data_IF_496682023081
#
_entry.id   IF_496682023081
#
_cell.length_a   1.000
_cell.length_b   1.000
_cell.length_c   1.000
_cell.angle_alpha   90.00
_cell.angle_beta   90.00
_cell.angle_gamma   90.00
#
_symmetry.space_group_name_H-M   'P 1'
#
loop_
_entity.id
_entity.type
_entity.pdbx_description
1 polymer ?
#
# COMPACT_ATOMS: atom_id res chain seq x y z
N UNK A 1 -11.83 17.76 0.13
CA UNK A 1 -10.83 19.08 -0.13
C UNK A 1 -9.43 19.31 -0.48
N UNK A 2 -8.04 18.86 0.70
CA UNK A 2 -7.33 18.83 0.00
C UNK A 2 -6.14 18.45 -1.00
N UNK A 3 -7.14 17.46 -1.63
CA UNK A 3 -6.47 17.19 -3.06
C UNK A 3 -7.36 17.71 -4.36
N UNK A 4 -8.49 18.11 -4.08
CA UNK A 4 -8.85 19.19 -5.01
C UNK A 4 -8.27 20.57 -5.02
N UNK A 5 -8.02 20.60 -3.84
CA UNK A 5 -6.93 22.38 -3.74
C UNK A 5 -5.64 22.49 -4.39
N UNK A 6 -5.51 20.62 -4.13
CA UNK A 6 -3.49 20.82 -4.90
C UNK A 6 -3.76 20.66 -6.42
N UNK A 7 -4.91 20.10 -7.33
CA UNK A 7 -4.88 20.15 -8.41
C UNK A 7 -5.48 21.42 -9.16
N UNK A 8 -6.43 22.36 -8.38
CA UNK A 8 -6.33 23.76 -9.01
C UNK A 8 -5.08 24.46 -8.54
N UNK A 9 -4.39 23.91 -7.26
CA UNK A 9 -3.17 25.16 -7.60
C UNK A 9 -2.02 24.52 -8.12
N UNK A 10 -1.99 23.20 -8.46
CA UNK A 10 -1.33 22.87 -9.71
C UNK A 10 -1.34 22.92 -11.19
N UNK A 11 -2.70 22.85 -11.21
CA UNK A 11 -3.03 23.39 -12.78
C UNK A 11 -2.74 25.52 -12.69
N UNK A 12 -3.09 25.93 -11.66
CA UNK A 12 -2.87 27.28 -11.94
C UNK A 12 -1.43 27.75 -11.81
N UNK A 13 -0.59 27.11 -11.26
CA UNK A 13 1.20 27.09 -11.44
C UNK A 13 1.43 26.62 -12.95
N UNK A 14 1.08 25.89 -13.35
CA UNK A 14 1.27 25.66 -14.86
C UNK A 14 2.08 24.21 -14.72
N UNK A 15 2.04 23.29 -13.47
CA UNK A 15 2.47 22.42 -13.22
C UNK A 15 2.33 21.18 -14.41
N UNK A 16 2.92 20.63 -14.97
CA UNK A 16 2.48 19.41 -16.19
C UNK A 16 1.74 18.06 -16.11
N UNK A 17 2.19 17.91 -15.23
CA UNK A 17 0.99 16.87 -14.18
C UNK A 17 1.51 16.79 -12.63
N UNK A 18 0.61 15.65 -12.02
CA UNK A 18 0.28 15.63 -10.08
C UNK A 18 0.92 14.03 -10.47
N UNK A 19 1.20 13.25 -9.77
CA UNK A 19 1.15 12.21 -9.39
C UNK A 19 0.60 12.17 -8.04
N UNK A 20 -0.52 11.09 -7.63
CA UNK A 20 -1.77 11.58 -6.71
C UNK A 20 -2.06 10.04 -5.98
N UNK A 21 -1.73 10.22 -4.64
CA UNK A 21 -1.83 9.14 -3.50
C UNK A 21 -3.58 8.29 -4.03
N UNK A 22 -3.66 7.37 -4.61
CA UNK A 22 -4.70 6.68 -4.30
C UNK A 22 -4.63 5.56 -3.24
N UNK A 23 -5.53 4.80 -3.41
CA UNK A 23 -5.52 3.27 -3.02
C UNK A 23 -6.14 2.46 -3.47
N UNK A 24 -5.61 0.88 -2.43
CA UNK A 24 -6.03 -0.24 -2.72
C UNK A 24 -7.59 -0.27 -2.32
N UNK A 25 -7.78 0.57 -1.35
CA UNK A 25 -9.36 0.44 -0.60
C UNK A 25 -10.16 0.88 -1.68
N UNK A 26 -9.78 1.12 -2.57
CA UNK A 26 -11.01 1.89 -3.88
C UNK A 26 -11.66 0.21 -4.16
N UNK A 27 -11.07 -0.71 -4.34
CA UNK A 27 -11.29 -1.93 -5.04
C UNK A 27 -12.35 -2.15 -4.46
N UNK A 28 -12.76 -1.82 -3.19
CA UNK A 28 -13.51 -2.30 -2.09
C UNK A 28 -13.88 -3.94 -1.84
N UNK A 29 -16.03 -4.26 -2.88
CA UNK A 29 -16.08 -5.65 -1.96
C UNK A 29 -15.98 -6.56 -3.58
N UNK A 30 -15.39 -5.80 -4.66
CA UNK A 30 -15.25 -6.59 -5.89
C UNK A 30 -14.16 -7.21 -5.31
N UNK A 31 -14.96 -8.64 -5.94
CA UNK A 31 -14.25 -10.16 -5.61
C UNK A 31 -13.29 -10.75 -6.74
N UNK A 32 -12.99 -10.17 -7.96
CA UNK A 32 -11.83 -10.72 -8.51
C UNK A 32 -10.32 -10.49 -8.34
N UNK A 33 -9.68 -11.52 -7.99
CA UNK A 33 -8.19 -11.66 -8.18
C UNK A 33 -7.60 -11.89 -9.26
N UNK A 34 -5.97 -11.49 -9.30
CA UNK A 34 -5.77 -10.48 -8.84
C UNK A 34 -6.75 -8.99 -9.58
N UNK A 35 -6.40 -8.03 -8.61
CA UNK A 35 -6.75 -6.63 -8.67
C UNK A 35 -6.57 -5.64 -10.14
N UNK A 36 -7.41 -5.49 -10.89
CA UNK A 36 -6.84 -4.72 -12.07
C UNK A 36 -7.55 -3.55 -12.28
N UNK A 37 -7.35 -2.46 -12.53
CA UNK A 37 -7.19 -1.10 -12.23
C UNK A 37 -9.04 -0.89 -13.06
N UNK A 38 -9.37 -1.22 -13.84
CA UNK A 38 -10.58 -0.84 -14.38
C UNK A 38 -11.26 -1.79 -13.97
N UNK A 39 -11.25 -2.94 -12.86
CA UNK A 39 -12.52 -3.35 -12.58
C UNK A 39 -12.83 -3.02 -10.79
N UNK A 40 -13.63 -2.39 -10.46
CA UNK A 40 -13.82 -1.83 -9.04
C UNK A 40 -15.53 -2.30 -8.13
N UNK A 41 -15.19 -2.36 -7.16
CA UNK A 41 -16.33 -2.84 -6.74
C UNK A 41 -16.86 -1.43 -5.94
N UNK A 42 -17.89 -1.88 -4.48
CA UNK A 42 -18.29 -0.82 -3.91
C UNK A 42 -17.50 -0.54 -2.68
N UNK A 43 -16.94 0.87 -2.60
CA UNK A 43 -16.22 1.10 -1.21
C UNK A 43 -16.57 0.84 0.31
N UNK A 44 -15.87 -0.14 0.85
CA UNK A 44 -16.43 -0.44 1.93
C UNK A 44 -15.86 0.34 3.17
N UNK A 45 -15.28 1.56 3.05
CA UNK A 45 -14.97 2.27 4.37
C UNK A 45 -15.21 4.30 3.77
N UNK A 46 -15.71 5.07 4.86
CA UNK A 46 -15.33 6.22 4.32
C UNK A 46 -13.61 6.81 3.87
N UNK A 47 -12.57 6.43 4.22
CA UNK A 47 -11.61 6.37 3.39
C UNK A 47 -11.10 5.99 2.29
N UNK A 48 -12.34 5.03 1.76
CA UNK A 48 -12.01 4.05 0.37
C UNK A 48 -12.92 5.34 -0.49
N UNK A 49 -13.45 5.52 0.07
CA UNK A 49 -14.92 6.67 -0.55
C UNK A 49 -14.03 8.03 -0.77
N UNK A 50 -13.35 8.93 0.39
CA UNK A 50 -12.37 9.70 -0.38
C UNK A 50 -11.36 9.39 -1.03
N UNK A 51 -10.66 8.47 -1.25
CA UNK A 51 -9.42 8.22 -2.13
C UNK A 51 -10.36 7.94 -3.72
N UNK A 52 -11.38 7.26 -3.78
CA UNK A 52 -12.45 7.03 -5.38
C UNK A 52 -12.34 8.30 -6.36
N UNK A 53 -13.12 9.23 -4.64
CA UNK A 53 -13.26 10.59 -5.52
C UNK A 53 -11.73 11.74 -5.55
N UNK A 54 -10.93 11.42 -5.23
CA UNK A 54 -10.12 11.72 -5.86
C UNK A 54 -9.51 11.52 -7.26
N UNK A 55 -9.71 9.91 -7.29
CA UNK A 55 -9.86 9.61 -9.09
C UNK A 55 -10.75 10.02 -9.98
N UNK A 56 -12.02 10.61 -9.47
CA UNK A 56 -13.07 11.36 -9.87
C UNK A 56 -12.63 12.80 -10.11
N UNK A 57 -11.72 13.30 -9.72
CA UNK A 57 -11.59 14.90 -9.44
C UNK A 57 -10.72 14.54 -10.66
N UNK A 58 -9.13 13.62 -10.53
CA UNK A 58 -8.17 13.83 -11.58
C UNK A 58 -9.00 13.55 -13.24
N UNK A 59 -9.72 12.52 -13.28
CA UNK A 59 -10.57 12.47 -14.77
C UNK A 59 -11.09 13.74 -14.89
N UNK A 60 -12.26 14.45 -14.47
CA UNK A 60 -12.85 15.26 -14.30
C UNK A 60 -11.76 16.69 -14.53
N UNK A 61 -10.29 16.96 -13.77
CA UNK A 61 -9.52 17.77 -14.36
C UNK A 61 -8.91 17.38 -15.49
N UNK A 62 -8.92 16.21 -16.13
CA UNK A 62 -7.76 16.16 -17.42
C UNK A 62 -9.32 16.37 -18.78
N UNK A 63 -10.49 15.94 -18.20
CA UNK A 63 -11.47 16.43 -19.31
C UNK A 63 -11.78 17.72 -19.60
N UNK A 64 -12.08 18.55 -18.35
CA UNK A 64 -12.47 20.12 -18.21
C UNK A 64 -11.31 20.65 -18.63
N UNK A 65 -9.87 20.79 -18.15
CA UNK A 65 -8.53 21.57 -17.94
C UNK A 65 -7.92 21.24 -18.83
N UNK A 66 -7.77 19.91 -19.43
CA UNK A 66 -6.34 19.37 -19.81
C UNK A 66 -5.19 19.38 -18.96
N UNK A 67 -5.69 18.89 -17.78
CA UNK A 67 -4.75 19.12 -16.70
C UNK A 67 -4.44 17.60 -16.88
N UNK A 68 -3.26 17.08 -16.71
CA UNK A 68 -3.11 15.53 -16.42
C UNK A 68 -2.54 15.43 -15.00
N UNK A 69 -2.88 14.32 -14.70
CA UNK A 69 -2.62 13.20 -13.15
C UNK A 69 -2.39 12.01 -13.78
N UNK A 70 -2.14 11.48 -12.73
CA UNK A 70 -1.24 9.90 -12.42
C UNK A 70 -2.16 9.32 -10.96
N UNK A 71 -2.93 8.63 -10.87
CA UNK A 71 -3.24 8.30 -9.55
C UNK A 71 -2.69 7.08 -9.49
N UNK A 72 -1.77 6.58 -8.12
CA UNK A 72 -0.65 5.61 -7.48
C UNK A 72 -2.06 4.41 -6.56
N UNK A 73 -2.95 3.52 -6.93
CA UNK A 73 -3.44 2.95 -5.98
C UNK A 73 -2.35 1.94 -5.28
N UNK A 74 -1.73 2.71 -3.82
CA UNK A 74 -0.75 1.54 -3.48
C UNK A 74 -1.23 0.51 -2.25
N UNK A 75 -0.56 -0.46 -2.78
CA UNK A 75 -1.33 -1.65 -1.97
C UNK A 75 -0.22 -1.82 -0.34
N UNK A 76 -0.91 -2.42 0.82
CA UNK A 76 -0.04 -2.63 2.08
C UNK A 76 1.69 -2.15 2.05
N UNK A 77 1.61 -0.60 1.96
CA UNK A 77 2.83 -0.08 1.82
C UNK A 77 3.46 -0.21 3.44
N UNK A 78 4.91 -0.69 3.64
CA UNK A 78 5.68 -0.33 4.87
C UNK A 78 7.26 -0.42 4.47
N UNK A 79 7.85 0.29 5.48
CA UNK A 79 9.07 0.59 5.27
C UNK A 79 9.46 1.41 6.85
N UNK A 80 10.63 1.83 6.94
CA UNK A 80 11.10 2.81 7.73
C UNK A 80 10.81 4.07 7.97
N UNK A 81 10.71 4.68 9.18
CA UNK A 81 9.34 5.75 9.69
C UNK A 81 8.26 5.25 9.85
N UNK A 82 7.71 4.37 10.08
CA UNK A 82 6.11 4.07 10.19
C UNK A 82 6.04 3.97 11.32
N UNK A 83 4.95 4.85 12.20
CA UNK A 83 4.51 4.76 13.29
C UNK A 83 3.86 3.75 13.80
N UNK A 84 4.39 2.77 14.92
CA UNK A 84 3.87 1.45 14.98
C UNK A 84 2.23 1.32 16.24
N UNK A 85 2.09 2.79 16.52
CA UNK A 85 1.25 3.53 17.95
C UNK A 85 0.41 4.36 17.10
N UNK A 86 0.46 4.51 15.81
CA UNK A 86 -0.75 5.33 15.64
C UNK A 86 -1.88 4.75 15.07
N UNK A 87 -3.25 5.31 15.29
CA UNK A 87 -4.22 5.17 15.39
C UNK A 87 -4.77 4.23 13.96
N UNK A 88 -4.04 4.17 12.79
CA UNK A 88 -3.72 3.88 11.97
C UNK A 88 -2.75 2.58 11.56
N UNK A 89 -2.00 2.51 12.54
CA UNK A 89 -0.40 1.73 12.45
C UNK A 89 -1.03 0.28 11.51
N UNK A 90 -0.32 0.35 10.77
CA UNK A 90 -0.13 -1.11 9.62
C UNK A 90 0.47 -2.11 10.62
N UNK A 91 -0.37 -3.28 10.03
CA UNK A 91 0.49 -4.97 10.53
C UNK A 91 1.69 -4.66 10.80
N UNK A 92 2.66 -4.38 9.82
CA UNK A 92 4.36 -4.53 9.99
C UNK A 92 4.74 -3.90 11.11
N UNK A 93 4.52 -2.52 11.46
CA UNK A 93 5.70 -1.79 12.17
C UNK A 93 4.87 -2.16 14.12
N UNK A 94 3.78 -2.62 13.65
CA UNK A 94 2.83 -2.58 14.82
C UNK A 94 2.95 -4.13 15.27
N UNK A 95 3.31 -5.06 14.97
CA UNK A 95 3.52 -6.41 15.09
C UNK A 95 5.24 -6.39 15.27
N UNK A 96 6.09 -5.89 14.44
CA UNK A 96 7.27 -5.56 15.05
C UNK A 96 7.68 -5.04 16.50
N UNK A 97 6.87 -4.07 16.45
CA UNK A 97 7.09 -3.39 17.52
C UNK A 97 7.17 -4.23 18.86
N UNK A 98 5.64 -4.54 18.72
CA UNK A 98 5.02 -5.43 19.89
C UNK A 98 6.12 -6.94 20.29
N UNK A 99 6.51 -7.31 19.23
CA UNK A 99 7.58 -8.56 19.09
C UNK A 99 9.09 -7.68 19.65
N UNK A 100 9.42 -7.25 19.54
CA UNK A 100 10.56 -5.99 19.80
C UNK A 100 10.30 -6.02 21.97
N UNK A 101 9.22 -5.36 22.15
CA UNK A 101 8.78 -5.21 23.82
C UNK A 101 8.43 -6.23 24.26
N UNK A 102 8.38 -7.63 23.91
CA UNK A 102 7.94 -9.11 23.98
C UNK A 102 6.44 -9.19 24.65
N UNK A 103 5.37 -7.90 23.78
CA UNK A 103 4.18 -7.89 23.85
C UNK A 103 3.21 -8.80 22.67
N UNK A 104 2.16 -9.47 23.06
CA UNK A 104 1.03 -10.24 22.58
C UNK A 104 0.89 -9.50 20.85
N UNK A 105 1.20 -10.81 19.92
CA UNK A 105 0.55 -9.87 19.03
C UNK A 105 -0.25 -11.06 18.59
N UNK A 106 -1.54 -10.05 18.08
CA UNK A 106 -2.78 -10.73 17.78
C UNK A 106 -2.83 -10.31 16.13
N UNK A 107 -3.96 -12.21 16.14
CA UNK A 107 -4.10 -11.98 14.68
C UNK A 107 -5.44 -12.32 14.20
N UNK A 108 -6.39 -11.26 13.68
CA UNK A 108 -7.88 -11.37 13.50
C UNK A 108 -8.29 -12.77 12.44
N UNK A 109 -9.03 -13.49 13.11
CA UNK A 109 -9.52 -14.86 12.42
C UNK A 109 -8.12 -16.06 12.48
N UNK A 110 -8.09 -16.63 11.31
CA UNK A 110 -7.27 -18.04 11.22
C UNK A 110 -6.23 -17.91 10.90
N UNK A 111 -5.41 -16.13 10.57
CA UNK A 111 -4.60 -16.06 9.63
C UNK A 111 -4.29 -16.15 8.77
N UNK A 112 -4.80 -16.91 8.06
CA UNK A 112 -5.29 -17.21 6.25
C UNK A 112 -5.47 -15.82 5.41
N UNK A 113 -5.60 -14.59 6.33
CA UNK A 113 -6.13 -13.10 4.87
C UNK A 113 -4.74 -12.88 4.70
N UNK A 114 -4.91 -12.71 3.35
CA UNK A 114 -3.94 -12.37 2.92
C UNK A 114 -3.49 -10.93 2.19
N UNK A 115 -2.42 -10.44 1.93
CA UNK A 115 -2.11 -8.77 1.47
C UNK A 115 -0.92 -8.80 0.59
N UNK A 116 -1.09 -8.29 -0.39
CA UNK A 116 -0.32 -7.52 -1.19
C UNK A 116 0.66 -6.58 -0.54
N UNK A 117 2.00 -7.00 0.02
CA UNK A 117 3.02 -6.05 1.07
C UNK A 117 4.03 -5.72 -0.11
N UNK A 118 3.78 -4.35 -0.36
CA UNK A 118 4.87 -3.21 -1.14
C UNK A 118 5.57 -2.87 0.06
N UNK A 119 7.14 -2.85 0.02
CA UNK A 119 8.25 -2.18 0.53
C UNK A 119 8.10 -0.72 0.23
N UNK A 120 8.11 0.28 0.80
CA UNK A 120 8.35 1.97 0.90
C UNK A 120 9.77 2.19 -0.50
N UNK A 121 10.56 1.31 -0.82
CA UNK A 121 11.12 1.84 -1.72
C UNK A 121 10.96 1.73 -3.30
N UNK A 122 10.17 0.38 -3.58
CA UNK A 122 9.18 -0.31 -4.79
C UNK A 122 8.07 0.81 -5.06
N UNK A 123 7.61 1.50 -4.10
CA UNK A 123 6.46 2.67 -4.00
C UNK A 123 7.46 3.86 -4.65
N UNK A 124 8.65 4.81 -3.89
CA UNK A 124 9.37 5.83 -3.99
C UNK A 124 9.42 4.98 -5.96
N UNK A 125 10.40 4.66 -6.27
CA UNK A 125 10.26 3.69 -7.87
C UNK A 125 9.15 4.23 -8.40
N UNK A 126 7.44 4.02 -8.13
CA UNK A 126 6.82 4.16 -8.75
C UNK A 126 6.12 6.11 -8.61
N UNK A 127 6.28 6.20 -7.93
CA UNK A 127 6.45 7.88 -7.68
C UNK A 127 6.96 8.65 -8.60
N UNK A 128 8.38 8.43 -8.47
CA UNK A 128 9.39 8.81 -9.57
C UNK A 128 9.00 8.82 -10.79
N UNK A 129 9.22 7.24 -11.29
CA UNK A 129 8.56 7.12 -12.28
C UNK A 129 6.97 7.90 -13.04
N UNK A 130 5.90 8.08 -12.15
CA UNK A 130 4.98 8.66 -12.55
C UNK A 130 5.21 10.25 -12.77
N UNK A 131 6.25 10.65 -11.83
CA UNK A 131 6.45 12.01 -11.86
C UNK A 131 6.89 12.56 -13.51
N UNK A 132 7.78 11.95 -14.12
CA UNK A 132 8.60 11.75 -15.35
C UNK A 132 7.67 10.86 -16.67
N UNK A 133 6.70 10.87 -15.92
CA UNK A 133 5.54 10.15 -17.42
C UNK A 133 5.48 10.71 -18.76
N UNK A 134 5.28 9.86 -19.51
CA UNK A 134 5.14 10.43 -20.76
C UNK A 134 3.53 10.64 -21.10
N UNK A 135 2.95 11.28 -22.30
CA UNK A 135 2.27 11.71 -22.49
C UNK A 135 1.04 10.70 -22.55
N UNK A 136 1.48 9.52 -23.13
CA UNK A 136 0.61 8.30 -23.06
C UNK A 136 0.20 7.81 -21.87
N UNK A 137 1.55 8.16 -20.55
CA UNK A 137 0.98 6.99 -19.37
C UNK A 137 0.30 7.79 -18.58
N UNK A 138 -0.37 9.14 -18.78
CA UNK A 138 -0.64 10.04 -17.91
C UNK A 138 -2.21 10.29 -17.97
N UNK A 139 -2.83 10.34 -17.06
CA UNK A 139 -4.37 10.69 -16.63
C UNK A 139 -5.06 8.82 -16.65
N UNK A 140 -4.45 8.19 -15.92
CA UNK A 140 -4.34 6.49 -15.66
C UNK A 140 -4.27 6.26 -13.79
N UNK A 141 -5.07 5.73 -13.68
CA UNK A 141 -4.53 4.91 -12.23
C UNK A 141 -3.76 3.60 -12.76
N UNK A 142 -2.64 3.95 -11.78
CA UNK A 142 -2.29 2.28 -11.64
C UNK A 142 -1.74 1.63 -10.20
N UNK A 143 -1.79 0.13 -10.46
CA UNK A 143 -1.34 -0.80 -8.96
C UNK A 143 0.10 -0.42 -8.38
N UNK A 144 0.23 0.09 -7.60
CA UNK A 144 1.73 -0.09 -7.04
C UNK A 144 1.69 -0.91 -5.95
N UNK A 145 2.60 -2.02 -6.11
CA UNK A 145 2.19 -3.04 -5.34
C UNK A 145 3.69 -4.04 -5.69
N UNK A 146 3.82 -4.96 -5.09
CA UNK A 146 4.94 -6.44 -5.58
C UNK A 146 4.47 -7.03 -6.56
N UNK A 147 3.10 -7.73 -6.20
CA UNK A 147 2.14 -8.97 -7.35
C UNK A 147 2.07 -10.02 -6.62
N UNK A 148 2.75 -10.10 -5.46
CA UNK A 148 2.39 -11.54 -4.22
C UNK A 148 1.57 -11.16 -3.47
N UNK A 149 1.10 -12.35 -2.78
CA UNK A 149 0.14 -12.34 -1.29
C UNK A 149 1.24 -13.02 -0.27
N UNK A 150 0.67 -12.59 0.60
CA UNK A 150 1.58 -13.00 2.50
C UNK A 150 0.33 -12.80 2.98
N UNK A 151 0.06 -14.43 3.61
CA UNK A 151 -0.92 -14.19 4.82
C UNK A 151 -0.36 -13.85 6.15
N UNK A 152 -1.48 -13.78 7.01
CA UNK A 152 -0.82 -12.98 7.94
C UNK A 152 0.28 -13.92 9.16
N UNK A 153 0.04 -15.56 9.16
CA UNK A 153 0.55 -16.50 9.74
C UNK A 153 2.03 -16.44 9.50
N UNK A 154 2.03 -16.71 7.72
CA UNK A 154 3.58 -15.81 6.78
C UNK A 154 4.13 -15.27 7.12
N UNK A 155 3.35 -13.98 7.86
CA UNK A 155 4.08 -13.01 7.71
C UNK A 155 4.49 -12.43 9.40
N UNK A 156 3.67 -13.49 10.06
CA UNK A 156 4.37 -13.48 11.62
C UNK A 156 5.61 -14.19 11.53
N UNK A 157 5.34 -15.22 11.24
CA UNK A 157 6.74 -16.10 10.95
C UNK A 157 7.86 -15.57 10.37
N UNK A 158 7.63 -14.55 9.49
CA UNK A 158 8.59 -13.92 8.25
C UNK A 158 8.91 -12.78 9.53
N UNK A 159 8.67 -12.07 9.92
CA UNK A 159 8.62 -10.88 11.01
C UNK A 159 9.67 -11.80 12.31
N UNK A 160 9.36 -12.50 12.76
CA UNK A 160 10.32 -13.51 13.82
C UNK A 160 11.35 -13.76 13.71
N UNK A 161 11.35 -14.44 12.17
CA UNK A 161 13.14 -14.98 11.95
C UNK A 161 13.77 -13.99 11.55
N UNK A 162 13.33 -12.81 10.92
CA UNK A 162 13.89 -11.78 10.57
C UNK A 162 14.79 -10.58 12.31
N UNK A 163 13.75 -10.47 13.02
CA UNK A 163 14.15 -10.10 14.15
C UNK A 163 15.21 -11.30 14.77
N UNK A 164 15.04 -12.51 15.00
CA UNK A 164 15.78 -13.64 15.59
C UNK A 164 17.37 -13.44 14.88
N UNK A 165 17.61 -12.90 13.21
CA UNK A 165 18.79 -12.95 13.02
C UNK A 165 19.51 -11.51 13.08
N UNK A 166 18.98 -11.14 13.62
CA UNK A 166 19.31 -9.56 14.44
C UNK A 166 19.28 -9.72 16.07
N UNK A 167 19.70 -10.54 16.29
CA UNK A 167 19.63 -11.42 18.04
C UNK A 167 18.24 -11.06 18.62
N UNK A 168 17.42 -10.38 18.26
CA UNK A 168 16.04 -10.16 18.82
C UNK A 168 14.93 -11.14 19.13
N UNK A 169 15.05 -12.45 19.95
CA UNK A 169 14.18 -13.54 20.40
C UNK A 169 12.58 -13.48 20.67
N UNK A 170 12.18 -13.48 20.14
CA UNK A 170 10.39 -13.64 20.19
C UNK A 170 9.93 -14.85 20.17
N UNK A 171 9.92 -15.31 21.70
CA UNK A 171 9.00 -16.89 21.70
C UNK A 171 7.69 -17.17 21.86
N UNK A 172 6.82 -15.59 21.77
CA UNK A 172 5.41 -16.39 21.94
C UNK A 172 4.85 -16.27 20.68
N UNK A 173 3.67 -17.37 20.71
CA UNK A 173 3.53 -17.22 19.69
C UNK A 173 2.00 -16.33 19.14
N UNK A 174 1.05 -16.49 17.89
CA UNK A 174 0.01 -15.21 18.01
C UNK A 174 -1.08 -15.72 18.56
N UNK A 175 -1.80 -14.61 18.74
CA UNK A 175 -3.21 -14.68 19.58
C UNK A 175 -4.17 -14.87 18.57
N UNK A 176 -4.74 -15.89 18.20
CA UNK A 176 -5.96 -15.26 17.36
C UNK A 176 -7.23 -15.14 17.87
N UNK A 177 -7.43 -14.14 17.28
CA UNK A 177 -9.25 -13.19 17.91
C UNK A 177 -10.35 -13.60 16.74
N UNK A 178 -11.38 -13.04 16.99
CA UNK A 178 -12.64 -13.14 15.84
C UNK A 178 -11.73 -11.95 14.88
N UNK A 179 -12.61 -12.80 13.18
CA UNK A 179 -12.75 -12.01 12.12
C UNK A 179 -13.30 -10.61 12.63
N UNK A 180 -12.32 -9.65 12.04
CA UNK A 180 -12.71 -8.34 11.65
C UNK A 180 -13.43 -8.07 10.61
N UNK A 181 -14.69 -7.19 10.88
CA UNK A 181 -15.63 -6.91 10.34
C UNK A 181 -15.24 -5.71 9.14
N UNK A 182 -16.04 -6.46 8.05
CA UNK A 182 -15.44 -5.39 6.41
C UNK A 182 -14.18 -5.49 6.14
N UNK A 183 -13.11 -6.49 6.88
CA UNK A 183 -11.92 -7.02 6.31
C UNK A 183 -12.52 -7.73 5.25
N UNK A 184 -11.15 -7.46 4.26
CA UNK A 184 -11.04 -7.83 2.71
C UNK A 184 -10.31 -9.11 2.98
N UNK A 185 -10.85 -10.49 2.59
CA UNK A 185 -10.25 -11.95 2.75
C UNK A 185 -8.59 -11.83 2.25
N UNK A 186 -8.85 -11.26 0.93
CA UNK A 186 -7.54 -11.67 -0.35
C UNK A 186 -7.70 -10.03 -0.93
N UNK A 187 -5.85 -9.53 -1.03
CA UNK A 187 -6.05 -8.65 -1.82
C UNK A 187 -4.10 -9.05 -2.44
N UNK A 188 -4.34 -8.76 -3.73
CA UNK A 188 -3.23 -8.62 -4.51
C UNK A 188 -3.27 -8.05 -5.71
N UNK A 189 -2.36 -7.41 -6.06
CA UNK A 189 -2.39 -6.29 -7.43
C UNK A 189 -2.21 -7.04 -8.66
N UNK A 190 -2.72 -6.84 -10.20
CA UNK A 190 -2.25 -6.98 -11.50
C UNK A 190 -1.30 -5.09 -11.57
N UNK A 191 0.37 -5.83 -11.76
CA UNK A 191 0.79 -4.65 -11.53
C UNK A 191 1.45 -4.55 -13.54
N UNK A 192 0.55 -5.19 -14.15
CA UNK A 192 1.05 -5.26 -15.96
C UNK A 192 0.77 -3.83 -16.21
N UNK A 193 -0.56 -3.12 -16.19
CA UNK A 193 -0.23 -1.93 -16.36
C UNK A 193 0.72 -0.86 -15.82
N UNK A 194 1.39 -0.59 -14.76
CA UNK A 194 2.54 0.05 -14.48
C UNK A 194 3.58 -0.52 -15.18
N UNK A 195 3.69 -2.02 -15.25
CA UNK A 195 5.03 -2.24 -15.79
C UNK A 195 5.25 -1.71 -17.13
N UNK A 196 4.13 -1.97 -18.03
CA UNK A 196 4.04 -1.53 -19.59
C UNK A 196 3.98 -0.04 -19.78
N UNK A 197 3.33 0.27 -19.17
CA UNK A 197 3.19 1.92 -19.21
C UNK A 197 4.46 2.99 -18.61
N UNK A 198 4.72 2.31 -17.46
CA UNK A 198 5.56 3.24 -16.33
C UNK A 198 7.09 2.77 -16.21
N UNK A 199 7.11 1.29 -17.01
CA UNK A 199 8.75 0.71 -16.92
C UNK A 199 8.28 0.05 -15.02
N UNK A 200 7.54 0.37 -14.13
CA UNK A 200 7.56 -0.10 -12.58
C UNK A 200 8.25 -1.69 -12.45
N UNK A 201 9.23 -1.63 -12.03
CA UNK A 201 9.93 -3.18 -11.76
C UNK A 201 10.26 -2.76 -10.45
N UNK A 202 8.73 -3.39 -9.40
CA UNK A 202 9.68 -3.14 -7.63
C UNK A 202 10.46 -4.55 -7.76
N UNK A 203 11.15 -4.09 -7.23
CA UNK A 203 12.56 -5.07 -6.96
C UNK A 203 12.55 -5.89 -5.32
N UNK A 204 12.17 -5.08 -4.18
CA UNK A 204 11.77 -5.74 -2.87
C UNK A 204 10.91 -6.48 -3.04
N UNK A 205 11.12 -8.24 -2.68
CA UNK A 205 9.96 -8.77 -2.15
C UNK A 205 9.45 -8.64 -0.42
N UNK A 206 8.56 -9.12 -0.07
CA UNK A 206 7.80 -8.86 1.55
C UNK A 206 9.30 -9.50 2.28
N UNK A 207 10.47 -10.50 1.51
CA UNK A 207 11.56 -10.79 2.36
C UNK A 207 12.42 -9.90 2.78
N UNK A 208 12.76 -9.15 1.43
CA UNK A 208 13.75 -8.36 1.05
C UNK A 208 13.62 -7.00 1.45
N UNK A 209 12.15 -6.43 2.04
CA UNK A 209 11.48 -5.58 2.43
C UNK A 209 11.70 -5.72 3.87
N UNK A 210 11.77 -6.66 4.70
CA UNK A 210 11.34 -6.84 6.19
C UNK A 210 12.85 -6.78 6.25
N UNK A 211 13.36 -7.48 5.68
CA UNK A 211 14.91 -7.39 6.21
C UNK A 211 15.54 -5.89 6.24
N UNK A 212 15.11 -4.80 4.79
CA UNK A 212 15.72 -3.58 4.87
C UNK A 212 15.42 -2.95 6.20
N UNK A 213 14.06 -3.34 6.53
CA UNK A 213 13.38 -2.48 7.54
C UNK A 213 13.47 -2.78 9.02
N UNK A 214 14.32 -4.09 9.16
CA UNK A 214 14.17 -4.47 10.51
C UNK A 214 15.26 -3.50 11.37
N UNK A 215 16.97 -3.88 10.96
CA UNK A 215 18.04 -2.59 11.85
C UNK A 215 16.94 -1.34 12.48
N UNK A 216 16.27 -0.31 11.57
CA UNK A 216 15.71 0.71 11.68
C UNK A 216 14.48 0.53 12.87
N UNK A 217 13.39 -0.94 12.09
CA UNK A 217 12.29 -0.75 13.92
C UNK A 217 13.32 -1.21 15.00
N UNK A 218 14.15 -2.18 14.87
CA UNK A 218 14.86 -2.32 16.28
C UNK A 218 15.35 -1.15 16.92
N UNK A 219 16.05 0.12 16.27
CA UNK A 219 16.66 0.98 16.27
C UNK A 219 15.69 2.05 17.23
N UNK A 220 14.60 2.15 16.75
CA UNK A 220 13.29 3.01 17.26
C UNK A 220 12.02 2.65 17.68
N UNK A 221 12.62 1.30 18.27
CA UNK A 221 11.26 0.81 19.45
C UNK A 221 11.78 0.75 20.55
#
# INVERSE_FOLDING_TARGET
DGFLNLLVASRDAGVQSVPGAASSSTYGDHPGLPKVEDAIGRPLSPYAVTKYVNELYAEVFARCYGFASIGLRYFNVFGPRQDPDGAYAAVIPRWTAAMIRGEPVAINGDGETSRDFCYVANVVQANLLAASATAGARNQVYNVAFSSRTDLNQLFAALRRSLASHGVHYAPGPVYREFRAGDVRHSQADIGKARLLLGYAPQFDIAAGIAAAMPWYIAHT
#
